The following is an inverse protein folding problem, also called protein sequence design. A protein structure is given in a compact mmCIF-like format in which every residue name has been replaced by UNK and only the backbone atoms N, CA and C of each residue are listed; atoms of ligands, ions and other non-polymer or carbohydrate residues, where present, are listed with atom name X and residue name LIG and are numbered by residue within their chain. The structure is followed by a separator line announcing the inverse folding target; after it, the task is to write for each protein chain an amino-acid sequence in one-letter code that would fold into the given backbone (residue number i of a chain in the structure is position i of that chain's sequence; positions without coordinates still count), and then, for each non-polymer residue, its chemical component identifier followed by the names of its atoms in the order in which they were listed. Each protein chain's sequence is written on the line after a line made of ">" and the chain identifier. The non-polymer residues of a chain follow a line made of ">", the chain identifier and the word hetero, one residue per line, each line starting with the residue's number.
data_IF_662217788342
#
_entry.id   IF_662217788342
#
_cell.length_a   1.000
_cell.length_b   1.000
_cell.length_c   1.000
_cell.angle_alpha   90.00
_cell.angle_beta   90.00
_cell.angle_gamma   90.00
#
_symmetry.space_group_name_H-M   'P 1'
#
loop_
_entity.id
_entity.type
_entity.pdbx_description
1 polymer ?
#
# COMPACT_ATOMS: atom_id res chain seq x y z
N UNK A 1 -16.30 -4.18 1.20
CA UNK A 1 -15.45 -3.07 1.76
C UNK A 1 -16.28 -2.06 2.62
N UNK A 2 -17.12 -1.25 2.13
CA UNK A 2 -18.05 -0.50 3.00
C UNK A 2 -18.26 -0.91 4.64
N UNK A 3 -18.96 -2.38 4.91
CA UNK A 3 -19.01 -3.18 5.99
C UNK A 3 -17.56 -2.75 7.13
N UNK A 4 -16.52 -2.98 6.01
CA UNK A 4 -15.20 -2.76 6.85
C UNK A 4 -14.63 -1.82 7.57
N UNK A 5 -15.09 -0.62 6.84
CA UNK A 5 -14.77 0.83 7.18
C UNK A 5 -15.78 0.85 8.58
N UNK A 6 -17.07 0.56 8.20
CA UNK A 6 -17.63 1.25 9.70
C UNK A 6 -17.96 -0.03 10.88
N UNK A 7 -17.22 -1.63 10.29
CA UNK A 7 -16.48 -2.14 11.72
C UNK A 7 -15.50 -0.98 12.27
N UNK A 8 -15.00 -0.54 11.85
CA UNK A 8 -13.10 0.26 12.61
C UNK A 8 -14.40 1.04 13.64
N UNK A 9 -15.63 2.19 12.53
CA UNK A 9 -16.34 2.99 13.40
C UNK A 9 -17.13 2.14 14.45
N UNK A 10 -17.52 0.84 14.66
CA UNK A 10 -18.24 0.65 15.31
C UNK A 10 -17.65 -0.28 16.41
N UNK A 11 -16.52 -0.52 16.13
CA UNK A 11 -15.51 -1.31 17.12
C UNK A 11 -14.84 -0.31 18.28
N UNK A 12 -14.96 0.99 17.47
CA UNK A 12 -14.38 2.50 18.25
C UNK A 12 -15.33 3.06 19.45
N UNK A 13 -16.73 3.20 18.69
CA UNK A 13 -17.76 3.47 19.67
C UNK A 13 -18.30 2.60 20.92
N UNK A 14 -17.75 0.58 20.59
CA UNK A 14 -18.33 -0.01 21.51
C UNK A 14 -17.89 0.45 23.04
N UNK A 15 -19.08 -0.29 24.00
CA UNK A 15 -18.92 -0.19 25.07
C UNK A 15 -19.23 -1.63 25.78
N UNK A 16 -18.76 -1.60 26.67
CA UNK A 16 -18.96 -2.40 27.59
C UNK A 16 -21.09 -2.67 28.30
N UNK A 17 -21.21 -1.79 28.01
CA UNK A 17 -22.72 -1.87 28.09
C UNK A 17 -23.29 -2.13 26.98
N UNK A 18 -22.39 -1.69 25.52
CA UNK A 18 -23.02 -1.70 24.26
C UNK A 18 -22.21 -2.04 23.10
N UNK A 19 -21.84 -3.03 23.39
CA UNK A 19 -20.63 -3.63 22.41
C UNK A 19 -21.15 -4.11 21.05
N UNK A 20 -20.35 -3.27 19.94
CA UNK A 20 -21.04 -3.68 18.68
C UNK A 20 -19.49 -3.76 17.99
N UNK A 21 -19.62 -5.31 18.03
CA UNK A 21 -18.77 -6.23 16.99
C UNK A 21 -19.23 -7.23 15.93
N UNK A 22 -20.27 -6.67 15.78
CA UNK A 22 -20.98 -7.71 14.75
C UNK A 22 -20.32 -7.96 13.50
N UNK A 23 -19.52 -6.57 12.87
CA UNK A 23 -18.66 -6.97 12.04
C UNK A 23 -16.89 -6.84 11.62
N UNK A 24 -16.49 -7.19 13.17
CA UNK A 24 -15.60 -7.51 13.33
C UNK A 24 -15.03 -8.85 12.72
N UNK A 25 -13.80 -9.30 12.37
CA UNK A 25 -13.32 -10.68 12.93
C UNK A 25 -12.53 -11.34 14.31
N UNK A 26 -12.81 -12.13 14.69
CA UNK A 26 -12.10 -12.86 15.59
C UNK A 26 -10.71 -12.59 15.97
N UNK A 27 -10.42 -12.92 14.44
CA UNK A 27 -8.45 -12.71 14.26
C UNK A 27 -7.80 -11.07 14.69
N UNK A 28 -8.85 -10.36 14.96
CA UNK A 28 -8.29 -8.93 15.10
C UNK A 28 -8.78 -8.30 16.21
N UNK A 29 -10.01 -9.09 16.60
CA UNK A 29 -10.70 -8.49 17.79
C UNK A 29 -10.93 -9.05 18.88
N UNK A 30 -10.32 -8.35 20.09
CA UNK A 30 -10.14 -8.50 21.54
C UNK A 30 -11.47 -9.20 22.22
N UNK A 31 -12.26 -8.49 21.86
CA UNK A 31 -13.89 -8.69 22.97
C UNK A 31 -14.21 -10.05 21.89
N UNK A 32 -13.91 -10.60 21.01
CA UNK A 32 -14.94 -11.54 20.27
C UNK A 32 -13.57 -12.86 20.37
N UNK A 33 -12.55 -12.55 20.65
CA UNK A 33 -11.40 -13.27 21.61
C UNK A 33 -11.62 -13.74 22.96
N UNK A 34 -11.88 -12.88 23.81
CA UNK A 34 -12.15 -12.70 25.12
C UNK A 34 -13.49 -13.72 25.42
N UNK A 35 -14.46 -13.86 24.25
CA UNK A 35 -16.09 -14.09 24.12
C UNK A 35 -15.47 -15.90 23.80
N UNK A 36 -14.67 -16.31 23.18
CA UNK A 36 -14.30 -17.59 22.89
C UNK A 36 -13.44 -17.89 23.99
N UNK A 37 -12.81 -17.56 24.89
CA UNK A 37 -11.94 -17.76 25.99
C UNK A 37 -12.57 -17.93 27.24
N UNK A 38 -13.70 -17.57 27.43
CA UNK A 38 -15.09 -17.21 28.82
C UNK A 38 -13.68 -15.74 29.35
N UNK A 39 -12.83 -15.04 28.79
CA UNK A 39 -12.26 -13.98 29.53
C UNK A 39 -13.22 -12.82 29.76
N UNK A 40 -13.02 -12.22 30.48
CA UNK A 40 -13.60 -10.08 30.78
C UNK A 40 -13.40 -9.59 29.76
N UNK A 41 -13.59 -8.73 29.27
CA UNK A 41 -12.94 -7.97 28.33
C UNK A 41 -13.31 -6.25 28.66
N UNK A 42 -12.66 -5.07 28.55
CA UNK A 42 -12.93 -3.71 28.82
C UNK A 42 -12.86 -2.99 28.05
N UNK A 43 -13.72 -2.54 27.19
CA UNK A 43 -13.79 -1.76 26.23
C UNK A 43 -13.01 -0.05 26.35
N UNK A 44 -13.44 0.17 27.95
CA UNK A 44 -12.87 1.77 28.29
C UNK A 44 -11.23 2.03 27.82
N UNK A 45 -11.01 0.54 27.61
CA UNK A 45 -8.81 1.14 27.29
C UNK A 45 -9.00 1.70 26.21
N UNK A 46 -9.85 1.08 24.60
CA UNK A 46 -9.53 1.25 23.63
C UNK A 46 -10.77 2.01 23.09
N UNK A 47 -11.86 2.54 23.22
CA UNK A 47 -13.29 3.40 22.90
C UNK A 47 -12.15 4.76 23.18
N UNK A 48 -13.23 5.50 21.77
CA UNK A 48 -12.80 6.76 21.45
C UNK A 48 -13.88 7.65 22.41
N UNK A 49 -13.84 8.60 23.03
CA UNK A 49 -15.00 9.87 23.90
C UNK A 49 -16.11 10.14 22.63
N UNK A 50 -17.72 10.03 23.04
CA UNK A 50 -18.47 10.34 22.03
C UNK A 50 -18.48 11.46 21.33
N UNK A 51 -18.02 12.51 22.13
CA UNK A 51 -17.61 13.90 21.04
C UNK A 51 -16.65 13.73 19.85
N UNK A 52 -15.44 12.87 20.02
CA UNK A 52 -15.01 12.41 19.13
C UNK A 52 -15.09 11.70 17.97
N UNK A 53 -16.05 11.08 18.41
CA UNK A 53 -16.83 9.71 17.58
C UNK A 53 -17.63 11.18 16.66
N UNK A 54 -18.90 11.61 17.16
CA UNK A 54 -19.94 12.13 16.16
C UNK A 54 -18.56 13.53 15.42
N UNK A 55 -17.19 13.72 16.13
CA UNK A 55 -17.06 14.75 14.85
C UNK A 55 -15.99 14.04 13.97
N UNK A 56 -15.41 12.81 13.83
CA UNK A 56 -15.36 12.30 12.73
C UNK A 56 -15.91 11.06 11.98
N UNK A 57 -17.45 11.33 12.17
CA UNK A 57 -18.16 10.81 11.51
C UNK A 57 -18.37 11.28 10.27
N UNK A 58 -18.60 12.50 9.71
CA UNK A 58 -18.14 12.56 8.19
C UNK A 58 -17.05 12.02 7.17
N UNK A 59 -15.88 11.78 7.78
CA UNK A 59 -15.09 11.17 7.27
C UNK A 59 -15.23 9.91 7.40
N UNK A 60 -16.05 9.00 8.02
CA UNK A 60 -16.53 7.59 7.89
C UNK A 60 -17.87 7.39 7.09
N UNK A 61 -18.35 8.39 6.65
CA UNK A 61 -19.37 8.83 6.19
C UNK A 61 -18.68 8.77 4.38
N UNK A 62 -17.47 9.71 4.00
CA UNK A 62 -17.28 9.82 2.97
C UNK A 62 -15.89 8.68 2.40
N UNK A 63 -15.40 7.98 3.71
CA UNK A 63 -14.51 7.23 3.24
C UNK A 63 -15.27 5.51 2.87
N UNK A 64 -16.98 5.76 3.84
CA UNK A 64 -17.56 4.52 3.15
C UNK A 64 -18.33 4.54 1.82
N UNK A 65 -18.51 6.11 1.26
CA UNK A 65 -18.97 6.14 0.16
C UNK A 65 -18.48 5.30 -1.17
N UNK A 66 -19.47 5.02 -1.95
CA UNK A 66 -19.20 4.20 -2.95
C UNK A 66 -18.20 4.39 -4.17
N UNK A 67 -18.09 5.81 -4.15
CA UNK A 67 -16.99 6.42 -5.83
C UNK A 67 -15.45 6.57 -4.81
N UNK A 68 -15.65 6.76 -3.48
CA UNK A 68 -14.24 6.73 -2.77
C UNK A 68 -13.40 5.21 -2.96
N UNK A 69 -14.60 4.70 -2.36
CA UNK A 69 -14.24 2.86 -2.84
C UNK A 69 -14.07 2.38 -4.00
N UNK A 70 -14.75 2.73 -5.15
CA UNK A 70 -14.18 2.46 -6.24
C UNK A 70 -12.62 2.97 -6.58
N UNK A 71 -12.00 4.07 -6.00
CA UNK A 71 -10.93 4.22 -6.39
C UNK A 71 -10.04 3.36 -5.66
N UNK A 72 -10.39 2.73 -4.58
CA UNK A 72 -9.46 1.62 -3.95
C UNK A 72 -9.92 0.45 -4.44
N UNK A 73 -10.87 -0.06 -4.68
CA UNK A 73 -11.33 -1.29 -4.98
C UNK A 73 -10.04 -2.30 -5.84
N UNK A 74 -9.75 -1.71 -6.91
CA UNK A 74 -8.60 -1.74 -7.63
C UNK A 74 -7.19 -1.59 -6.67
N UNK A 75 -7.02 -1.78 -6.21
CA UNK A 75 -5.74 -1.37 -5.21
C UNK A 75 -4.78 -0.21 -6.12
N UNK A 76 -5.78 0.71 -6.59
CA UNK A 76 -5.10 1.66 -7.62
C UNK A 76 -4.37 2.98 -6.87
N UNK A 77 -4.45 2.83 -5.47
CA UNK A 77 -2.99 3.73 -4.44
C UNK A 77 -2.11 2.73 -4.62
N UNK A 78 -1.20 2.56 -5.75
CA UNK A 78 0.09 2.80 -5.44
C UNK A 78 0.13 4.59 -5.53
N UNK A 79 0.03 5.10 -4.46
CA UNK A 79 -0.06 6.55 -4.21
C UNK A 79 1.15 6.86 -4.61
N UNK A 80 1.24 7.80 -5.70
CA UNK A 80 2.12 8.13 -6.45
C UNK A 80 3.34 8.92 -5.74
N UNK A 81 2.55 9.86 -4.79
CA UNK A 81 3.54 10.55 -4.08
C UNK A 81 4.72 9.79 -3.14
N UNK A 82 3.87 8.43 -2.54
CA UNK A 82 4.94 7.50 -1.65
C UNK A 82 5.86 7.25 -3.27
N UNK A 83 5.70 6.36 -3.94
CA UNK A 83 6.39 6.23 -5.42
C UNK A 83 7.28 7.24 -5.54
N UNK A 84 7.10 8.43 -5.81
CA UNK A 84 7.95 9.86 -6.50
C UNK A 84 9.02 9.57 -4.94
N UNK A 85 8.42 9.86 -3.97
CA UNK A 85 9.07 10.10 -2.48
C UNK A 85 10.13 9.18 -2.21
N UNK A 86 9.79 7.56 -2.79
CA UNK A 86 10.60 6.81 -2.41
C UNK A 86 12.08 6.88 -3.44
N UNK A 87 11.53 6.95 -4.94
CA UNK A 87 12.85 7.49 -6.01
C UNK A 87 13.81 8.73 -5.26
N UNK A 88 13.22 9.73 -4.61
CA UNK A 88 13.88 10.98 -4.40
C UNK A 88 14.34 10.93 -2.78
N UNK A 89 14.07 10.16 -1.59
CA UNK A 89 14.68 9.45 -0.61
C UNK A 89 15.66 8.15 -0.99
N UNK A 90 15.77 7.51 -2.41
CA UNK A 90 16.79 6.44 -2.63
C UNK A 90 17.46 7.57 -2.86
N UNK A 91 17.88 8.81 -3.75
CA UNK A 91 18.83 9.58 -4.15
C UNK A 91 19.27 10.66 -2.99
N UNK A 92 18.60 10.84 -2.26
CA UNK A 92 19.10 11.82 -0.80
C UNK A 92 18.29 11.57 -0.09
N UNK A 93 19.02 10.00 0.97
CA UNK A 93 18.49 9.52 1.70
C UNK A 93 18.33 10.39 3.55
N UNK A 94 17.18 10.23 3.50
CA UNK A 94 16.73 11.20 4.89
C UNK A 94 17.86 11.05 6.27
N UNK A 95 18.51 10.27 6.44
CA UNK A 95 19.50 9.66 7.25
C UNK A 95 20.51 10.36 7.28
N UNK A 96 21.07 10.73 5.64
CA UNK A 96 22.10 11.73 5.48
C UNK A 96 21.88 12.90 5.58
N UNK A 97 23.04 14.26 5.77
CA UNK A 97 22.90 15.61 5.52
C UNK A 97 22.82 15.75 3.99
N UNK A 98 22.26 16.70 3.60
CA UNK A 98 22.60 16.80 2.28
C UNK A 98 22.31 18.91 2.03
N UNK A 99 22.77 19.28 1.44
CA UNK A 99 22.47 20.90 1.18
C UNK A 99 21.13 20.97 0.60
N UNK A 100 20.85 22.35 0.53
CA UNK A 100 19.65 22.50 -0.10
C UNK A 100 19.85 22.39 -1.94
N UNK A 101 20.71 22.34 -2.31
CA UNK A 101 21.07 22.62 -3.61
C UNK A 101 21.15 21.01 -4.27
N UNK A 102 21.65 20.43 -3.57
CA UNK A 102 21.90 18.97 -3.85
C UNK A 102 20.62 18.51 -3.47
N UNK A 103 19.70 18.80 -2.39
CA UNK A 103 17.94 18.22 -2.46
C UNK A 103 17.72 18.66 -3.74
N UNK A 104 17.51 19.70 -4.13
CA UNK A 104 16.86 20.44 -5.49
C UNK A 104 17.58 19.40 -7.25
N UNK A 105 18.76 19.09 -6.69
CA UNK A 105 19.34 18.50 -7.95
C UNK A 105 18.72 16.62 -7.86
N UNK A 106 18.45 16.55 -6.82
CA UNK A 106 18.01 14.84 -6.24
C UNK A 106 16.56 14.48 -6.78
N UNK A 107 15.61 15.87 -6.34
CA UNK A 107 14.33 16.19 -7.37
C UNK A 107 14.16 16.45 -8.09
N UNK A 108 14.70 17.00 -9.06
CA UNK A 108 14.79 17.19 -10.58
C UNK A 108 15.11 15.98 -10.86
N UNK A 109 16.20 14.68 -10.55
CA UNK A 109 16.14 13.91 -10.97
C UNK A 109 15.54 13.11 -10.85
N UNK A 110 14.80 12.95 -9.54
CA UNK A 110 14.01 11.77 -9.31
C UNK A 110 12.47 12.13 -10.13
N UNK A 111 11.90 13.69 -10.55
CA UNK A 111 11.09 13.73 -11.42
C UNK A 111 11.46 13.33 -12.63
N UNK A 112 12.35 13.31 -13.24
CA UNK A 112 13.11 12.46 -14.68
C UNK A 112 12.98 11.11 -14.48
N UNK A 113 13.04 10.70 -13.70
CA UNK A 113 13.26 9.36 -13.22
C UNK A 113 11.86 8.60 -13.49
N UNK A 114 11.18 9.07 -12.75
CA UNK A 114 9.32 8.73 -12.29
C UNK A 114 8.96 9.07 -13.77
N UNK A 115 8.80 9.79 -13.88
CA UNK A 115 7.94 10.22 -15.01
C UNK A 115 8.50 9.04 -16.55
N UNK A 116 9.99 9.46 -17.08
CA UNK A 116 10.58 9.42 -18.22
C UNK A 116 11.32 8.19 -18.51
N UNK A 117 11.46 7.85 -17.05
CA UNK A 117 12.67 6.53 -16.52
C UNK A 117 13.82 6.75 -16.42
N UNK A 118 14.70 5.84 -16.23
CA UNK A 118 16.23 6.27 -15.44
C UNK A 118 17.08 6.62 -16.93
N UNK A 119 16.55 6.10 -18.37
CA UNK A 119 17.12 6.60 -19.47
C UNK A 119 17.19 8.34 -19.08
N UNK A 120 16.59 8.54 -18.94
CA UNK A 120 16.19 10.39 -19.05
C UNK A 120 17.62 11.44 -18.82
N UNK A 121 18.01 10.40 -17.77
CA UNK A 121 19.24 11.27 -17.15
C UNK A 121 20.14 11.33 -17.82
N UNK A 122 20.33 10.64 -19.13
CA UNK A 122 21.46 10.21 -19.92
C UNK A 122 22.15 12.19 -20.76
N UNK A 123 20.80 12.39 -21.00
CA UNK A 123 21.68 13.78 -21.34
C UNK A 123 22.05 14.79 -19.81
N UNK A 124 21.63 14.77 -18.91
CA UNK A 124 21.92 15.27 -17.66
C UNK A 124 23.28 14.92 -17.16
N UNK A 125 24.03 13.35 -17.39
CA UNK A 125 24.94 13.51 -17.18
C UNK A 125 25.88 13.99 -18.21
N UNK A 126 25.83 13.82 -19.73
CA UNK A 126 26.47 14.10 -20.84
C UNK A 126 26.85 15.60 -20.39
N UNK A 127 25.75 16.64 -20.13
CA UNK A 127 26.30 18.08 -19.63
C UNK A 127 27.07 18.13 -18.26
N UNK A 128 26.84 17.70 -17.28
CA UNK A 128 27.73 17.39 -16.38
C UNK A 128 29.03 17.12 -16.75
N UNK A 129 29.23 16.08 -17.01
CA UNK A 129 30.80 15.48 -16.94
C UNK A 129 31.35 15.63 -18.69
N UNK A 130 30.61 16.60 -19.18
CA UNK A 130 31.22 16.92 -20.37
C UNK A 130 31.97 15.82 -21.41
N UNK A 131 31.33 15.02 -21.52
CA UNK A 131 32.16 13.59 -22.07
C UNK A 131 31.50 12.62 -22.65
N UNK A 132 29.84 12.88 -22.43
CA UNK A 132 29.33 11.42 -22.96
C UNK A 132 29.17 10.56 -22.00
N UNK A 133 27.90 9.91 -21.86
CA UNK A 133 27.32 8.59 -20.65
C UNK A 133 28.60 7.61 -21.29
N UNK A 134 29.51 6.96 -20.03
CA UNK A 134 29.99 5.91 -20.31
C UNK A 134 28.84 4.76 -20.97
N UNK A 135 29.60 3.58 -21.47
CA UNK A 135 28.99 2.47 -22.25
C UNK A 135 27.99 1.64 -20.28
N UNK A 136 28.73 1.47 -20.20
CA UNK A 136 28.56 0.64 -18.70
C UNK A 136 26.86 2.05 -17.80
N UNK A 137 27.41 2.91 -18.19
CA UNK A 137 26.04 4.20 -17.65
C UNK A 137 24.82 3.55 -18.18
N UNK A 138 24.78 3.44 -19.79
CA UNK A 138 23.26 3.44 -20.55
C UNK A 138 23.33 2.38 -20.77
N UNK A 139 23.83 1.12 -20.12
CA UNK A 139 23.26 -0.74 -20.03
C UNK A 139 23.00 -0.32 -18.70
N UNK A 140 23.22 0.38 -17.45
CA UNK A 140 22.64 -0.09 -16.00
C UNK A 140 21.58 0.56 -16.25
N UNK A 141 21.03 2.17 -16.41
CA UNK A 141 19.73 2.78 -16.85
C UNK A 141 18.84 1.81 -17.56
N UNK A 142 19.19 1.33 -18.89
CA UNK A 142 18.58 0.54 -19.43
C UNK A 142 17.72 -0.61 -18.70
N UNK A 143 18.64 -1.23 -18.08
CA UNK A 143 18.55 -2.65 -17.49
C UNK A 143 17.48 -2.51 -16.37
N UNK A 144 17.43 -0.98 -15.31
CA UNK A 144 16.59 -0.43 -14.23
C UNK A 144 15.28 0.40 -14.90
N UNK A 145 14.88 0.52 -16.18
CA UNK A 145 14.09 1.22 -17.19
C UNK A 145 13.22 -0.39 -17.13
N UNK A 146 14.14 -1.63 -17.83
CA UNK A 146 13.70 -2.61 -18.03
C UNK A 146 12.95 -3.92 -16.95
N UNK A 147 13.66 -3.56 -15.46
CA UNK A 147 13.24 -4.05 -14.72
C UNK A 147 11.71 -3.45 -14.09
N UNK A 148 12.02 -1.97 -13.82
CA UNK A 148 10.94 -1.28 -13.81
C UNK A 148 9.68 -1.83 -14.33
N UNK A 149 9.56 -1.89 -15.66
CA UNK A 149 8.70 -2.29 -16.87
C UNK A 149 8.10 -3.65 -16.06
N UNK A 150 8.90 -4.27 -16.38
CA UNK A 150 8.66 -5.67 -15.65
C UNK A 150 8.15 -5.91 -14.28
N UNK A 151 8.37 -5.25 -13.71
CA UNK A 151 7.95 -5.50 -12.43
C UNK A 151 6.83 -4.90 -12.15
N UNK A 152 6.02 -3.68 -13.06
CA UNK A 152 4.98 -3.44 -13.08
C UNK A 152 4.08 -4.13 -13.73
N UNK A 153 4.20 -5.09 -14.87
CA UNK A 153 3.74 -6.10 -15.12
C UNK A 153 3.29 -7.10 -14.20
N UNK A 154 4.28 -7.52 -13.25
CA UNK A 154 4.06 -8.47 -12.66
C UNK A 154 3.16 -8.04 -11.67
N UNK A 155 2.99 -7.00 -10.73
CA UNK A 155 2.01 -6.47 -9.84
C UNK A 155 0.40 -6.66 -10.69
N UNK A 156 0.50 -6.20 -12.03
CA UNK A 156 -0.38 -6.17 -12.81
C UNK A 156 -1.43 -7.44 -12.72
N UNK A 157 -0.07 -8.12 -13.48
CA UNK A 157 -1.03 -9.98 -12.82
C UNK A 157 -1.25 -10.21 -11.81
N UNK A 158 -0.75 -10.18 -10.65
CA UNK A 158 -0.54 -10.71 -9.31
C UNK A 158 -2.01 -9.57 -8.96
N UNK A 159 -2.41 -8.91 -9.12
CA UNK A 159 -3.62 -7.63 -9.37
C UNK A 159 -4.69 -8.61 -9.96
N UNK A 160 -4.48 -8.62 -11.06
CA UNK A 160 -5.57 -9.56 -11.78
C UNK A 160 -5.98 -10.48 -10.93
N UNK A 161 -4.74 -11.46 -10.82
CA UNK A 161 -5.13 -13.25 -10.25
C UNK A 161 -5.72 -12.65 -9.44
N UNK A 162 -5.37 -12.02 -8.22
CA UNK A 162 -6.07 -11.62 -6.25
C UNK A 162 -7.25 -11.15 -7.28
N UNK A 163 -7.93 -10.19 -8.16
CA UNK A 163 -9.39 -10.09 -8.17
C UNK A 163 -10.14 -10.88 -8.72
N UNK A 164 -9.14 -11.80 -9.38
CA UNK A 164 -10.34 -13.06 -9.56
C UNK A 164 -10.66 -13.62 -9.16
N UNK A 165 -9.88 -14.15 -7.62
CA UNK A 165 -9.86 -14.80 -6.51
C UNK A 165 -10.67 -14.00 -5.59
N UNK A 166 -10.95 -12.86 -5.78
CA UNK A 166 -11.69 -11.75 -4.82
C UNK A 166 -13.18 -12.04 -5.40
N UNK A 167 -13.28 -11.96 -6.66
CA UNK A 167 -14.17 -12.18 -7.40
C UNK A 167 -15.02 -14.03 -7.32
N UNK A 168 -14.12 -14.80 -7.27
CA UNK A 168 -14.29 -16.07 -6.80
C UNK A 168 -14.75 -16.20 -5.47
N UNK A 169 -13.87 -15.90 -4.76
CA UNK A 169 -14.66 -15.64 -3.16
C UNK A 169 -15.46 -15.12 -3.01
N UNK A 170 -15.77 -13.76 -3.52
CA UNK A 170 -17.16 -13.63 -2.82
C UNK A 170 -18.71 -13.90 -3.80
N UNK A 171 -18.09 -14.78 -4.75
CA UNK A 171 -19.67 -15.79 -5.26
C UNK A 171 -19.58 -16.82 -4.74
N UNK A 172 -18.75 -17.54 -4.30
CA UNK A 172 -18.55 -18.48 -3.11
C UNK A 172 -18.61 -18.22 -1.56
N UNK A 173 -19.26 -16.85 -1.14
CA UNK A 173 -19.64 -16.08 -0.37
C UNK A 173 -21.07 -16.55 -0.50
N UNK A 174 -21.89 -15.81 -1.86
CA UNK A 174 -23.14 -16.34 -1.84
C UNK A 174 -23.48 -17.76 -2.66
N UNK A 175 -22.62 -19.04 -2.39
CA UNK A 175 -22.77 -20.06 -2.42
C UNK A 175 -21.81 -20.97 -1.74
N UNK A 176 -22.39 -20.99 -0.21
CA UNK A 176 -21.93 -22.30 1.06
C UNK A 176 -20.88 -23.23 0.12
N UNK A 177 -19.74 -23.31 1.03
CA UNK A 177 -18.71 -24.44 1.07
C UNK A 177 -17.98 -25.04 0.13
N UNK A 178 -16.80 -25.15 -0.07
CA UNK A 178 -16.08 -25.92 0.06
C UNK A 178 -14.45 -25.53 -0.05
N UNK A 179 -13.36 -26.51 0.43
CA UNK A 179 -12.15 -25.77 0.62
C UNK A 179 -11.35 -26.19 -1.18
N UNK A 180 -10.22 -25.80 -0.83
CA UNK A 180 -8.88 -26.84 -0.94
C UNK A 180 -7.56 -25.71 -0.95
N UNK A 181 -6.04 -25.96 -0.30
CA UNK A 181 -4.99 -25.24 -0.62
C UNK A 181 -4.27 -25.57 -1.67
N UNK A 182 -3.32 -24.47 -2.44
CA UNK A 182 -2.38 -24.74 -2.81
C UNK A 182 -1.42 -24.14 -2.33
N UNK A 183 -0.39 -24.94 -1.88
CA UNK A 183 0.69 -25.04 -2.38
C UNK A 183 2.18 -24.25 -3.17
N UNK A 184 2.61 -23.37 -3.12
CA UNK A 184 3.43 -23.27 -4.42
C UNK A 184 4.89 -23.11 -4.30
N UNK A 185 5.95 -23.80 -4.24
CA UNK A 185 7.13 -23.49 -4.16
C UNK A 185 7.35 -22.92 -5.64
N UNK A 186 8.02 -21.72 -5.52
CA UNK A 186 8.56 -21.00 -6.21
C UNK A 186 9.58 -19.84 -6.33
N UNK A 187 10.92 -20.79 -5.93
CA UNK A 187 12.38 -20.22 -5.85
C UNK A 187 12.77 -19.56 -6.53
N UNK A 188 12.53 -18.73 -6.12
CA UNK A 188 13.76 -16.95 -6.54
C UNK A 188 13.87 -15.94 -5.33
N UNK A 189 15.18 -15.99 -5.39
CA UNK A 189 15.33 -15.00 -4.16
C UNK A 189 14.44 -14.21 -3.52
N UNK A 190 13.75 -14.28 -2.85
CA UNK A 190 12.12 -13.17 -2.44
C UNK A 190 13.32 -11.94 -1.67
N UNK A 191 14.30 -11.83 -1.28
CA UNK A 191 14.49 -10.77 -0.47
C UNK A 191 14.21 -9.56 -1.01
N UNK A 192 13.32 -8.70 -0.60
CA UNK A 192 12.82 -7.66 -0.49
C UNK A 192 13.38 -6.90 0.22
N UNK A 193 14.04 -5.92 -0.92
CA UNK A 193 15.07 -5.36 -0.60
C UNK A 193 13.87 -3.48 -1.16
N UNK A 194 13.45 -2.81 0.14
CA UNK A 194 12.98 -1.44 0.41
C UNK A 194 14.28 -0.51 -1.14
N UNK A 195 13.19 -0.17 -1.75
CA UNK A 195 13.63 0.80 -2.70
C UNK A 195 13.76 0.27 -4.25
N UNK A 196 13.68 -0.84 -4.31
CA UNK A 196 13.79 -1.52 -6.13
C UNK A 196 12.54 -0.87 -6.47
N UNK A 197 12.31 0.30 -7.12
CA UNK A 197 11.60 0.74 -8.44
C UNK A 197 12.16 1.41 -9.55
#
# INVERSE_FOLDING_TARGET
>A
MIRSVWAIWKHKCSSNEEPHHEWCSIKYCGYLKSLEKDEEYDHNKHRLPLGVMKAIRPVFDELAHPDTLKKVINGGSQNSNESFHAVLWNLAPKTRYATGAVIDLCAAIAVLSFNDGNQSILPVIDELTGGGCGFYTKVVLKRLDERRVYYEHKQKRTKQEKTKLTNETLDLQQGDRMSLGVNDDNSLDDSYIPGAY
#
